data_IF_345397035840
#
_entry.id   IF_345397035840
#
_cell.length_a   1.000
_cell.length_b   1.000
_cell.length_c   1.000
_cell.angle_alpha   90.00
_cell.angle_beta   90.00
_cell.angle_gamma   90.00
#
_symmetry.space_group_name_H-M   'P 1'
#
loop_
_entity.id
_entity.type
_entity.pdbx_description
1 polymer ?
#
# COMPACT_ATOMS: atom_id res chain seq x y z
N UNK A 1 1.97 18.28 6.66
CA UNK A 1 2.14 17.09 7.21
C UNK A 1 2.62 15.62 6.79
N UNK A 2 3.78 15.94 6.45
CA UNK A 2 4.06 14.90 5.82
C UNK A 2 5.02 13.84 6.35
N UNK A 3 5.66 13.65 7.83
CA UNK A 3 5.77 12.87 8.72
C UNK A 3 4.69 11.58 8.94
N UNK A 4 3.90 11.18 8.53
CA UNK A 4 3.02 10.08 9.11
C UNK A 4 3.45 8.85 8.72
N UNK A 5 3.92 8.26 7.63
CA UNK A 5 4.21 7.43 7.14
C UNK A 5 5.65 7.06 6.58
N UNK A 6 5.63 5.66 7.10
CA UNK A 6 6.99 5.58 6.61
C UNK A 6 6.70 3.91 5.15
N UNK A 7 6.84 4.13 4.09
CA UNK A 7 6.49 3.25 3.22
C UNK A 7 7.52 3.03 1.84
N UNK A 8 7.74 1.89 1.91
CA UNK A 8 9.00 1.29 1.02
C UNK A 8 8.27 -0.11 0.51
N UNK A 9 8.99 -0.08 -0.57
CA UNK A 9 8.20 -1.64 -1.63
C UNK A 9 9.76 -2.49 -1.38
N UNK A 10 9.50 -3.80 -2.03
CA UNK A 10 9.94 -5.42 -1.64
C UNK A 10 9.33 -5.70 -3.57
N UNK A 11 10.94 -5.48 -4.51
CA UNK A 11 10.76 -6.34 -5.52
C UNK A 11 10.87 -5.07 -6.73
N UNK A 12 10.47 -5.42 -7.91
CA UNK A 12 9.73 -6.14 -8.34
C UNK A 12 10.50 -7.59 -8.64
N UNK A 13 9.89 -8.66 -8.39
CA UNK A 13 10.44 -10.11 -8.74
C UNK A 13 10.61 -10.56 -10.23
N UNK A 14 10.88 -11.16 -10.20
CA UNK A 14 11.31 -12.22 -11.99
C UNK A 14 10.14 -12.15 -12.52
N UNK A 15 8.80 -12.32 -11.84
CA UNK A 15 7.61 -12.51 -12.34
C UNK A 15 6.71 -11.06 -12.22
N UNK A 16 7.03 -9.89 -11.93
CA UNK A 16 7.18 -8.92 -11.65
C UNK A 16 6.05 -8.33 -10.28
N UNK A 17 6.27 -9.35 -9.63
CA UNK A 17 5.30 -8.79 -8.47
C UNK A 17 6.02 -8.52 -7.36
N UNK A 18 5.58 -7.35 -7.08
CA UNK A 18 5.57 -5.81 -5.94
C UNK A 18 4.99 -6.08 -4.88
N UNK A 19 6.15 -5.84 -3.54
CA UNK A 19 4.98 -5.47 -2.22
C UNK A 19 5.18 -3.93 -1.75
N UNK A 20 4.25 -3.50 -1.57
CA UNK A 20 4.49 -2.09 -0.97
C UNK A 20 3.69 -2.16 0.50
N UNK A 21 4.89 -1.91 1.56
CA UNK A 21 4.17 -1.44 2.72
C UNK A 21 4.13 -0.83 3.53
N UNK A 22 3.40 -0.26 4.18
CA UNK A 22 2.85 0.67 4.68
C UNK A 22 2.79 0.80 6.21
N UNK A 23 3.97 1.67 6.63
CA UNK A 23 4.17 1.60 8.32
C UNK A 23 3.66 3.35 8.87
N UNK A 24 3.03 3.40 10.20
CA UNK A 24 2.99 4.63 11.15
C UNK A 24 4.56 4.98 11.04
N UNK A 25 4.77 6.09 10.66
CA UNK A 25 6.12 6.94 11.30
C UNK A 25 7.09 6.83 12.36
N UNK A 26 5.79 6.88 13.58
CA UNK A 26 6.18 7.93 14.79
C UNK A 26 6.01 5.61 15.62
N UNK A 27 5.59 4.75 15.24
CA UNK A 27 5.30 3.68 15.91
C UNK A 27 6.25 2.48 15.19
N UNK A 28 6.37 2.55 14.09
CA UNK A 28 6.49 1.74 13.49
C UNK A 28 5.66 0.50 12.77
N UNK A 29 4.09 0.98 13.61
CA UNK A 29 3.18 -0.16 13.32
C UNK A 29 3.30 -0.24 11.56
N UNK A 30 2.60 -1.94 11.69
CA UNK A 30 2.13 -1.94 9.94
C UNK A 30 0.77 -2.20 9.98
N UNK A 31 0.56 -1.02 8.91
CA UNK A 31 -0.67 -0.87 8.73
C UNK A 31 -1.17 -2.05 7.73
N UNK A 32 -0.41 -1.64 6.50
CA UNK A 32 -0.97 -2.64 5.36
C UNK A 32 0.04 -3.22 4.95
N UNK A 33 -0.37 -4.30 3.97
CA UNK A 33 0.74 -4.42 2.66
C UNK A 33 0.10 -4.58 1.01
N UNK A 34 0.13 -3.77 0.09
CA UNK A 34 -0.12 -3.78 -1.35
C UNK A 34 0.36 -4.61 -1.87
N UNK A 35 -0.23 -6.02 -2.64
CA UNK A 35 0.34 -6.70 -3.57
C UNK A 35 0.06 -5.94 -5.00
N UNK A 36 0.78 -6.15 -5.85
CA UNK A 36 0.95 -5.35 -6.98
C UNK A 36 1.55 -5.90 -7.97
N UNK A 37 1.28 -6.84 -9.14
CA UNK A 37 1.49 -7.02 -10.70
C UNK A 37 1.65 -6.40 -11.33
N UNK A 38 3.64 -5.80 -11.47
CA UNK A 38 4.28 -5.13 -12.39
C UNK A 38 3.71 -5.18 -14.06
N UNK A 39 3.53 -4.24 -14.82
CA UNK A 39 3.46 -4.83 -16.13
C UNK A 39 5.20 -3.89 -16.53
N UNK A 40 6.14 -5.21 -16.62
CA UNK A 40 7.36 -5.52 -17.05
C UNK A 40 7.56 -5.00 -18.19
N UNK A 41 6.46 -5.22 -19.06
CA UNK A 41 6.82 -4.63 -20.69
C UNK A 41 7.02 -3.18 -20.92
N UNK A 42 5.78 -2.47 -19.55
CA UNK A 42 5.39 -1.06 -19.93
C UNK A 42 4.12 -1.17 -21.20
N UNK A 43 3.56 -1.62 -21.20
CA UNK A 43 2.40 -1.61 -21.94
C UNK A 43 1.43 -1.19 -21.29
N UNK A 44 0.93 -1.38 -20.14
CA UNK A 44 0.24 -1.02 -19.19
C UNK A 44 0.63 -0.35 -17.89
N UNK A 45 -0.40 -0.08 -16.92
CA UNK A 45 -0.12 0.06 -15.37
C UNK A 45 -0.30 -1.17 -14.75
N UNK A 46 1.08 -0.71 -13.42
CA UNK A 46 0.90 -2.14 -12.72
C UNK A 46 -0.62 -2.31 -11.84
N UNK A 47 -0.63 -3.82 -11.67
CA UNK A 47 -2.54 -3.91 -11.15
C UNK A 47 -1.85 -4.53 -9.78
N UNK A 48 -3.02 -4.32 -8.90
CA UNK A 48 -2.87 -4.17 -7.51
C UNK A 48 -4.15 -5.83 -7.08
N UNK A 49 -3.21 -6.53 -7.02
CA UNK A 49 -3.62 -8.28 -6.91
C UNK A 49 -4.48 -8.87 -5.59
N UNK A 50 -4.04 -7.83 -3.77
CA UNK A 50 -4.43 -7.88 -3.20
C UNK A 50 -3.88 -6.72 -1.94
N UNK A 51 -4.59 -6.90 -1.37
CA UNK A 51 -4.81 -5.73 0.08
C UNK A 51 -4.37 -6.91 1.37
N UNK A 52 -3.61 -6.44 2.16
CA UNK A 52 -3.58 -6.93 3.59
C UNK A 52 -3.30 -6.06 4.31
N UNK A 53 -3.94 -5.84 5.13
CA UNK A 53 -4.25 -5.10 6.38
C UNK A 53 -4.18 -5.53 7.59
N UNK A 54 -3.85 -4.96 8.71
CA UNK A 54 -4.13 -4.98 10.05
C UNK A 54 -5.55 -4.70 10.41
N UNK A 55 -6.66 -5.54 10.72
CA UNK A 55 -7.61 -5.20 11.45
C UNK A 55 -7.82 -5.46 12.85
N UNK A 56 -6.33 -5.70 13.74
CA UNK A 56 -6.49 -5.89 15.23
C UNK A 56 -7.05 -4.78 15.83
N UNK A 57 -7.03 -4.51 17.24
CA UNK A 57 -7.51 -3.58 18.16
C UNK A 57 -6.09 -2.64 18.11
N UNK A 58 -5.13 -3.10 17.60
CA UNK A 58 -3.88 -1.64 17.39
C UNK A 58 -4.28 -1.03 16.20
N UNK A 59 -5.03 -1.32 15.20
CA UNK A 59 -5.62 -0.42 14.01
C UNK A 59 -7.40 0.04 14.49
N UNK A 60 -7.53 -0.23 15.65
CA UNK A 60 -8.90 -0.04 16.02
C UNK A 60 -9.91 -1.09 15.32
N UNK A 61 -9.72 -2.44 14.79
CA UNK A 61 -10.75 -3.17 14.17
C UNK A 61 -10.99 -2.74 12.87
N UNK A 62 -10.13 -1.91 11.95
CA UNK A 62 -10.10 -1.32 10.77
C UNK A 62 -10.87 -2.23 9.86
N UNK A 63 -11.90 -1.81 9.67
CA UNK A 63 -12.58 -2.99 8.11
C UNK A 63 -11.84 -2.21 6.92
N UNK A 64 -12.37 -3.40 6.18
CA UNK A 64 -11.58 -3.40 4.61
C UNK A 64 -12.14 -2.35 3.60
N UNK A 65 -13.16 -1.40 4.05
CA UNK A 65 -13.35 0.15 3.77
C UNK A 65 -12.57 1.22 3.83
N UNK A 66 -12.37 1.08 5.34
CA UNK A 66 -11.17 2.08 5.84
C UNK A 66 -9.89 1.80 5.72
N UNK A 67 -9.75 0.46 4.94
CA UNK A 67 -8.16 0.25 4.85
C UNK A 67 -7.84 0.46 3.53
N UNK A 68 -9.12 0.31 2.39
CA UNK A 68 -8.76 1.12 0.93
C UNK A 68 -8.63 2.44 1.22
N UNK A 69 -9.88 3.13 1.77
CA UNK A 69 -9.68 4.46 1.78
C UNK A 69 -8.42 4.88 1.93
N UNK A 70 -7.78 4.89 3.84
CA UNK A 70 -6.48 4.88 3.81
C UNK A 70 -5.57 4.36 3.00
N UNK A 71 -5.11 3.81 2.68
CA UNK A 71 -4.36 3.37 1.13
C UNK A 71 -4.31 3.99 -0.31
N UNK A 72 -5.56 4.50 -0.34
CA UNK A 72 -5.81 5.53 -1.28
C UNK A 72 -4.91 6.87 -1.32
N UNK A 73 -5.66 7.60 -0.10
CA UNK A 73 -5.06 8.62 0.54
C UNK A 73 -3.52 8.64 0.76
N UNK A 74 -3.24 7.58 1.19
CA UNK A 74 -1.34 7.37 1.22
C UNK A 74 -1.04 7.20 0.23
N UNK A 75 -1.46 6.85 -0.90
CA UNK A 75 -0.46 6.42 -1.71
C UNK A 75 -0.88 8.02 -2.76
N UNK A 76 -2.13 8.93 -2.52
CA UNK A 76 -2.41 10.28 -3.16
C UNK A 76 -1.46 11.44 -2.85
N UNK A 77 -1.13 11.03 -1.06
CA UNK A 77 -0.79 12.25 -0.50
C UNK A 77 0.86 11.93 -0.05
N UNK A 78 1.33 11.00 -0.26
CA UNK A 78 3.04 10.34 0.04
C UNK A 78 3.40 10.27 -1.30
N UNK A 79 2.83 9.75 -2.08
CA UNK A 79 3.19 9.38 -3.23
C UNK A 79 3.18 9.79 -4.83
N UNK A 80 2.29 10.81 -4.96
CA UNK A 80 1.63 11.21 -5.63
C UNK A 80 0.62 10.22 -7.02
N UNK A 81 0.61 9.09 -6.30
CA UNK A 81 0.08 8.32 -7.05
C UNK A 81 -1.86 7.99 -6.72
N UNK A 82 -2.63 7.92 -8.04
CA UNK A 82 -4.11 7.55 -8.26
C UNK A 82 -4.22 6.17 -8.50
N UNK A 83 -4.83 5.60 -7.10
CA UNK A 83 -5.17 4.18 -7.58
C UNK A 83 -6.88 4.79 -8.72
N UNK A 84 -7.24 3.54 -9.00
CA UNK A 84 -7.97 3.09 -9.89
C UNK A 84 -8.95 2.39 -9.01
N UNK A 85 -10.21 2.05 -9.18
CA UNK A 85 -11.41 1.31 -8.06
C UNK A 85 -11.38 0.14 -8.87
#
# INVERSE_FOLDING_TARGET
>A
MEDKWFIYSEGPDQAGKLKVHFHRSWTGTKVAELFVVMDTKGESAGKIVGIKWNGGEDMNWMSEEEAKYMIRTACRWQLNVHLED
#
